data_IF_115556998572
#
_entry.id   IF_115556998572
#
_cell.length_a   1.000
_cell.length_b   1.000
_cell.length_c   1.000
_cell.angle_alpha   90.00
_cell.angle_beta   90.00
_cell.angle_gamma   90.00
#
_symmetry.space_group_name_H-M   'P 1'
#
loop_
_entity.id
_entity.type
_entity.pdbx_description
1 polymer ?
#
# COMPACT_ATOMS: atom_id res chain seq x y z
N UNK A 1 -8.45 5.64 7.44
CA UNK A 1 -8.52 4.56 6.52
C UNK A 1 -9.77 4.13 6.29
N UNK A 2 -9.39 3.80 4.33
CA UNK A 2 -10.78 3.73 4.07
C UNK A 2 -9.87 1.83 3.18
N UNK A 3 -10.99 1.12 2.94
CA UNK A 3 -10.84 -0.08 2.41
C UNK A 3 -11.58 0.24 0.90
N UNK A 4 -10.78 -0.71 0.09
CA UNK A 4 -11.40 -0.26 -1.18
C UNK A 4 -10.95 -2.24 -1.89
N UNK A 5 -12.27 -2.43 -2.56
CA UNK A 5 -11.98 -3.65 -2.75
C UNK A 5 -11.52 -4.07 -3.89
N UNK A 6 -11.62 -3.12 -5.04
CA UNK A 6 -11.07 -3.52 -6.11
C UNK A 6 -10.21 -1.89 -6.66
N UNK A 7 -9.04 -2.17 -7.63
CA UNK A 7 -8.12 -1.55 -8.07
C UNK A 7 -9.42 0.11 -9.18
N UNK A 8 -10.12 -0.61 -9.38
CA UNK A 8 -11.13 0.22 -10.72
C UNK A 8 -12.07 0.78 -9.33
N UNK A 9 -12.03 0.67 -8.52
CA UNK A 9 -13.10 2.06 -7.55
C UNK A 9 -12.09 2.26 -6.83
N UNK A 10 -10.43 2.33 -6.62
CA UNK A 10 -9.78 3.21 -6.40
C UNK A 10 -9.33 4.17 -7.26
N UNK A 11 -9.32 4.23 -8.68
CA UNK A 11 -9.20 4.39 -9.31
C UNK A 11 -10.37 5.96 -9.71
N UNK A 12 -11.74 5.43 -9.60
CA UNK A 12 -12.60 6.40 -9.40
C UNK A 12 -12.97 7.39 -8.28
N UNK A 13 -12.33 6.87 -7.05
CA UNK A 13 -12.17 7.80 -5.79
C UNK A 13 -10.72 8.93 -5.83
N UNK A 14 -9.62 8.16 -6.43
CA UNK A 14 -8.84 8.88 -6.52
C UNK A 14 -8.30 9.65 -7.97
N UNK A 15 -8.96 9.68 -8.90
CA UNK A 15 -8.56 9.96 -10.40
C UNK A 15 -7.99 11.35 -10.57
N UNK A 16 -7.89 12.38 -9.66
CA UNK A 16 -7.72 13.55 -10.10
C UNK A 16 -5.77 14.04 -9.33
N UNK A 17 -5.84 12.91 -8.65
CA UNK A 17 -4.22 12.80 -7.52
C UNK A 17 -2.92 12.23 -8.65
N UNK A 18 -2.29 12.86 -8.50
CA UNK A 18 -0.83 12.33 -9.33
C UNK A 18 0.26 11.43 -8.62
N UNK A 19 -0.33 11.85 -7.48
CA UNK A 19 0.01 10.81 -5.98
C UNK A 19 -0.64 9.38 -6.48
N UNK A 20 -2.02 9.43 -6.58
CA UNK A 20 -2.58 8.45 -6.31
C UNK A 20 -2.33 7.56 -7.91
N UNK A 21 -1.99 8.25 -8.88
CA UNK A 21 -2.08 7.44 -10.56
C UNK A 21 -0.55 7.01 -10.10
N UNK A 22 0.77 7.34 -9.31
CA UNK A 22 1.27 6.50 -9.53
C UNK A 22 1.50 5.12 -8.27
N UNK A 23 0.88 5.36 -7.82
CA UNK A 23 0.22 4.19 -7.07
C UNK A 23 -0.31 3.37 -7.57
N UNK A 24 -1.38 3.64 -8.97
CA UNK A 24 -1.92 2.43 -9.90
C UNK A 24 -0.69 1.95 -10.57
N UNK A 25 0.12 2.95 -11.13
CA UNK A 25 1.00 2.58 -11.82
C UNK A 25 2.19 1.83 -11.28
N UNK A 26 2.14 1.96 -9.97
CA UNK A 26 3.07 0.61 -9.25
C UNK A 26 2.15 -0.38 -8.72
N UNK A 27 1.00 -0.67 -8.43
CA UNK A 27 0.21 -1.67 -9.02
C UNK A 27 0.26 -2.80 -10.24
N UNK A 28 -0.38 -1.68 -10.94
CA UNK A 28 -0.14 -2.53 -12.35
C UNK A 28 1.17 -2.96 -12.36
N UNK A 29 2.45 -2.31 -12.36
CA UNK A 29 3.78 -2.97 -12.35
C UNK A 29 4.29 -4.29 -11.79
N UNK A 30 3.87 -4.38 -10.57
CA UNK A 30 3.79 -5.55 -9.60
C UNK A 30 3.74 -6.84 -10.10
N UNK A 31 4.00 -7.59 -11.25
CA UNK A 31 3.93 -8.50 -11.64
C UNK A 31 5.14 -8.28 -12.53
N UNK A 32 5.82 -7.20 -12.72
CA UNK A 32 6.64 -7.25 -13.37
C UNK A 32 8.40 -6.77 -12.79
N UNK A 33 8.41 -6.58 -11.36
CA UNK A 33 9.31 -6.49 -10.26
C UNK A 33 9.66 -7.72 -9.65
N UNK A 34 10.35 -7.51 -8.46
CA UNK A 34 11.14 -8.45 -8.34
C UNK A 34 10.93 -8.72 -6.53
N UNK A 35 10.36 -9.98 -5.97
CA UNK A 35 9.64 -10.08 -4.83
C UNK A 35 11.18 -9.26 -4.23
N UNK A 36 10.81 -8.68 -2.97
CA UNK A 36 12.06 -8.35 -1.53
C UNK A 36 12.96 -7.50 -2.36
N UNK A 37 12.86 -6.40 -3.47
CA UNK A 37 13.08 -5.46 -3.84
C UNK A 37 12.54 -4.26 -3.79
N UNK A 38 12.83 -3.49 -3.05
CA UNK A 38 12.35 -2.23 -2.99
C UNK A 38 12.29 -1.08 -4.49
N UNK A 39 11.48 -0.78 -4.78
CA UNK A 39 11.63 0.00 -6.21
C UNK A 39 10.69 1.49 -5.86
N UNK A 40 11.70 2.22 -6.58
CA UNK A 40 10.37 4.06 -6.46
C UNK A 40 10.03 4.38 -7.26
N UNK A 41 9.23 5.06 -8.03
CA UNK A 41 8.24 6.30 -8.86
C UNK A 41 8.95 7.62 -9.16
N UNK A 42 9.69 7.88 -8.95
CA UNK A 42 10.23 8.96 -8.84
C UNK A 42 10.57 9.62 -7.51
N UNK A 43 10.23 10.64 -6.60
CA UNK A 43 10.15 11.05 -5.77
C UNK A 43 9.50 10.25 -4.22
N UNK A 44 8.16 10.27 -4.86
CA UNK A 44 7.29 10.47 -4.31
C UNK A 44 6.95 8.85 -3.59
N UNK A 45 6.92 8.05 -4.25
CA UNK A 45 6.44 6.81 -3.81
C UNK A 45 7.23 5.93 -3.49
N UNK A 46 7.47 4.72 -2.92
CA UNK A 46 8.24 3.69 -2.84
C UNK A 46 7.63 2.68 -2.13
N UNK A 47 7.54 1.45 -2.73
CA UNK A 47 7.08 -0.07 -2.76
C UNK A 47 7.89 -1.13 -3.01
N UNK A 48 7.08 -2.35 -2.28
CA UNK A 48 8.01 -3.46 -2.64
C UNK A 48 6.85 -4.62 -2.51
N UNK A 49 7.46 -5.92 -3.13
CA UNK A 49 6.38 -6.80 -3.11
C UNK A 49 7.05 -7.54 -1.97
N UNK A 50 6.40 -8.36 -1.14
CA UNK A 50 6.32 -8.88 0.08
C UNK A 50 5.57 -10.07 -0.01
N UNK A 51 6.16 -11.47 -0.45
CA UNK A 51 5.89 -12.64 -0.35
C UNK A 51 5.89 -13.40 0.99
N UNK A 52 6.22 -13.14 1.79
CA UNK A 52 6.45 -13.37 3.09
C UNK A 52 4.73 -12.88 3.70
N UNK A 53 4.60 -13.99 4.37
CA UNK A 53 2.93 -13.90 4.81
C UNK A 53 3.35 -13.53 6.89
N UNK A 54 4.41 -13.35 7.03
CA UNK A 54 5.05 -12.90 8.57
C UNK A 54 4.45 -11.67 8.57
N UNK A 55 3.36 -11.30 9.63
CA UNK A 55 3.11 -10.19 9.89
C UNK A 55 3.81 -9.78 10.97
N UNK A 56 4.64 -8.68 10.85
CA UNK A 56 5.54 -8.68 12.19
C UNK A 56 4.50 -8.49 13.43
N UNK A 57 5.19 -8.88 14.41
CA UNK A 57 3.97 -8.54 16.06
C UNK A 57 3.82 -7.77 16.47
N UNK A 58 4.57 -5.89 15.60
CA UNK A 58 4.20 -4.86 16.30
C UNK A 58 3.43 -3.82 15.18
N UNK A 59 2.53 -3.33 16.24
CA UNK A 59 1.89 -2.09 15.17
C UNK A 59 2.92 -1.30 14.96
N UNK A 60 2.72 -0.83 13.60
CA UNK A 60 3.40 0.35 13.21
C UNK A 60 2.57 1.47 13.03
N UNK A 61 3.37 2.46 12.65
CA UNK A 61 2.66 4.00 12.75
C UNK A 61 3.05 4.80 11.90
N UNK A 62 2.55 5.62 10.76
CA UNK A 62 3.22 6.52 9.86
C UNK A 62 2.47 7.79 10.45
N UNK A 63 3.64 8.74 10.20
CA UNK A 63 3.25 10.31 10.72
C UNK A 63 3.24 11.15 9.55
N UNK A 64 4.51 10.79 8.13
CA UNK A 64 4.42 11.09 6.93
C UNK A 64 4.12 10.37 6.23
N UNK A 65 4.02 9.80 5.66
CA UNK A 65 3.55 8.58 4.65
C UNK A 65 2.75 8.02 5.28
N UNK A 66 1.49 8.01 3.49
CA UNK A 66 0.42 7.32 3.39
C UNK A 66 1.06 5.81 3.67
N UNK A 67 0.66 4.96 3.57
CA UNK A 67 0.73 2.84 4.01
C UNK A 67 -0.18 2.57 2.84
N UNK A 68 -0.28 2.33 1.82
CA UNK A 68 -0.94 1.40 0.63
C UNK A 68 -0.55 0.03 0.74
N UNK A 69 -1.36 -1.08 1.30
CA UNK A 69 -1.31 -2.41 1.17
C UNK A 69 -2.09 -2.97 0.22
N UNK A 70 -1.94 -3.62 -0.70
CA UNK A 70 -2.67 -3.98 -1.89
C UNK A 70 -1.93 -5.80 -1.83
N UNK A 71 -3.31 -6.82 -1.85
CA UNK A 71 -2.77 -8.13 -2.08
C UNK A 71 -3.11 -8.64 -3.43
N UNK A 72 -2.02 -9.14 -4.32
CA UNK A 72 -1.74 -9.73 -5.45
C UNK A 72 -2.09 -11.22 -5.51
N UNK A 73 -1.74 -12.23 -4.35
CA UNK A 73 -2.36 -13.54 -4.88
C UNK A 73 -2.39 -13.78 -3.30
N UNK A 74 -3.53 -14.31 -3.18
CA UNK A 74 -4.66 -14.62 -1.95
C UNK A 74 -4.84 -13.48 -0.69
N UNK A 75 -5.50 -14.02 0.49
CA UNK A 75 -5.50 -13.12 1.50
C UNK A 75 -4.78 -12.84 2.66
N UNK A 76 -4.41 -11.88 3.09
CA UNK A 76 -3.50 -11.29 3.98
C UNK A 76 -4.70 -10.87 4.96
N UNK A 77 -4.82 -11.34 6.67
CA UNK A 77 -4.89 -10.59 7.62
C UNK A 77 -4.33 -9.37 7.87
N UNK A 78 -4.98 -8.61 8.52
CA UNK A 78 -4.35 -7.43 8.57
C UNK A 78 -5.04 -6.90 9.92
N UNK A 79 -3.62 -6.82 11.34
CA UNK A 79 -4.54 -6.18 12.59
C UNK A 79 -4.23 -4.82 12.50
N UNK A 80 -4.92 -4.11 12.80
CA UNK A 80 -5.24 -2.52 12.93
C UNK A 80 -5.85 -1.77 14.07
N UNK A 81 -5.53 -1.06 14.33
CA UNK A 81 -6.02 0.04 15.57
C UNK A 81 -5.81 1.76 14.96
N UNK A 82 -6.79 1.73 15.56
CA UNK A 82 -6.77 3.27 15.54
C UNK A 82 -6.16 3.82 16.98
N UNK A 83 -4.87 4.95 16.25
CA UNK A 83 -3.94 5.59 17.12
C UNK A 83 -4.83 6.67 17.94
N UNK A 84 -5.14 6.39 19.57
CA UNK A 84 -5.27 7.27 20.07
C UNK A 84 -4.65 8.01 20.58
N UNK A 85 -4.61 9.33 20.21
CA UNK A 85 -4.01 10.73 21.06
C UNK A 85 -4.36 10.49 22.71
N UNK A 86 -3.61 10.06 23.40
CA UNK A 86 -3.76 11.08 24.55
C UNK A 86 -3.66 12.04 24.61
N UNK A 87 -4.67 13.07 24.86
CA UNK A 87 -4.38 14.21 25.32
C UNK A 87 -4.00 14.58 26.41
#
# INVERSE_FOLDING_TARGET
MRIIDNLEQFRKIYASGKKWQRCVEAIENIDNIQPGVAHSIGDSLTYRVETDSATDALFTGHRRYLKCITTCKGSKKLNMRRKRHYR
#
